data_IF_301878135193
#
_entry.id   IF_301878135193
#
_cell.length_a   1.000
_cell.length_b   1.000
_cell.length_c   1.000
_cell.angle_alpha   90.00
_cell.angle_beta   90.00
_cell.angle_gamma   90.00
#
_symmetry.space_group_name_H-M   'P 1'
#
loop_
_entity.id
_entity.type
_entity.pdbx_description
1 polymer ?
#
# COMPACT_ATOMS: atom_id res chain seq x y z
N UNK A 1 -7.35 -9.90 -8.81
CA UNK A 1 -8.29 -10.33 -7.84
C UNK A 1 -10.04 -10.10 -8.54
N UNK A 2 -10.56 -11.27 -9.11
CA UNK A 2 -12.12 -11.26 -9.74
C UNK A 2 -13.03 -11.68 -8.72
N UNK A 3 -14.28 -10.99 -9.09
CA UNK A 3 -15.53 -12.07 -8.69
C UNK A 3 -16.39 -12.25 -9.62
N UNK A 4 -16.42 -13.41 -10.29
CA UNK A 4 -17.30 -13.41 -11.60
C UNK A 4 -16.03 -12.77 -13.19
N UNK A 5 -16.61 -12.27 -13.63
CA UNK A 5 -16.23 -11.16 -14.65
C UNK A 5 -15.49 -9.97 -14.01
N UNK A 6 -16.18 -9.41 -12.65
CA UNK A 6 -15.39 -7.94 -12.43
C UNK A 6 -14.52 -7.95 -11.78
N UNK A 7 -13.42 -6.79 -12.01
CA UNK A 7 -12.35 -6.82 -11.32
C UNK A 7 -12.10 -5.89 -10.13
N UNK A 8 -12.25 -6.72 -8.68
CA UNK A 8 -12.22 -6.30 -7.70
C UNK A 8 -11.27 -5.60 -6.98
N UNK A 9 -9.81 -5.72 -7.88
CA UNK A 9 -8.69 -4.88 -7.46
C UNK A 9 -7.12 -5.70 -7.48
N UNK A 10 -6.25 -5.24 -7.45
CA UNK A 10 -4.81 -5.92 -7.14
C UNK A 10 -3.68 -5.59 -6.63
N UNK A 11 -2.58 -6.20 -6.71
CA UNK A 11 -1.66 -5.98 -5.57
C UNK A 11 -0.47 -6.63 -6.03
N UNK A 12 0.38 -6.23 -6.02
CA UNK A 12 2.13 -6.68 -5.99
C UNK A 12 3.10 -6.46 -4.99
N UNK A 13 3.73 -7.09 -4.41
CA UNK A 13 4.91 -7.14 -3.99
C UNK A 13 6.32 -7.97 -4.23
N UNK A 14 7.24 -8.11 -3.48
CA UNK A 14 8.53 -8.53 -3.69
C UNK A 14 8.48 -10.26 -3.13
N UNK A 15 8.46 -11.01 -3.47
CA UNK A 15 8.27 -12.70 -2.78
C UNK A 15 9.67 -12.86 -2.24
N UNK A 16 9.83 -12.92 -1.27
CA UNK A 16 11.03 -13.45 -0.45
C UNK A 16 10.97 -14.34 0.44
N UNK A 17 11.30 -15.88 0.46
CA UNK A 17 10.67 -16.72 1.38
C UNK A 17 11.32 -16.52 3.38
N UNK A 18 10.85 -15.90 4.17
CA UNK A 18 11.35 -15.94 5.16
C UNK A 18 11.75 -14.83 5.86
N UNK A 19 11.42 -13.67 4.88
CA UNK A 19 11.86 -12.16 4.87
C UNK A 19 10.38 -11.48 4.89
N UNK A 20 10.80 -10.07 5.24
CA UNK A 20 9.29 -9.29 5.29
C UNK A 20 9.16 -8.92 3.55
N UNK A 21 8.11 -9.12 3.19
CA UNK A 21 7.93 -8.89 1.80
C UNK A 21 7.15 -7.52 1.75
N UNK A 22 8.07 -6.62 0.76
CA UNK A 22 7.72 -5.30 0.69
C UNK A 22 6.40 -5.28 -0.56
N UNK A 23 5.20 -4.56 -0.30
CA UNK A 23 4.59 -4.43 -0.65
C UNK A 23 4.26 -3.32 -1.74
N UNK A 24 4.35 -3.11 -3.36
CA UNK A 24 4.83 -2.28 -3.99
C UNK A 24 3.32 -1.99 -4.20
N UNK A 25 2.21 -2.66 -4.59
CA UNK A 25 1.14 -1.68 -4.98
C UNK A 25 0.03 -2.80 -4.38
N UNK A 26 -1.12 -1.93 -3.97
CA UNK A 26 -2.59 -2.35 -3.35
C UNK A 26 -3.84 -1.17 -3.82
N UNK A 27 -4.52 -1.93 -4.99
CA UNK A 27 -5.52 -0.63 -5.34
C UNK A 27 -6.82 -2.07 -5.12
N UNK A 28 -7.97 -1.60 -5.05
CA UNK A 28 -9.07 -2.00 -4.93
C UNK A 28 -10.37 -0.92 -5.44
N UNK A 29 -11.41 -1.65 -5.59
CA UNK A 29 -12.91 -1.12 -6.17
C UNK A 29 -13.83 -0.97 -5.38
N UNK A 30 -14.25 0.44 -4.92
CA UNK A 30 -15.34 0.06 -3.90
C UNK A 30 -14.79 -0.15 -2.67
N UNK A 31 -16.11 -0.66 -1.77
CA UNK A 31 -16.26 -2.03 -0.68
C UNK A 31 -15.31 -2.89 -0.93
N UNK A 32 -14.37 -3.16 -1.61
CA UNK A 32 -13.73 -4.69 -2.07
C UNK A 32 -12.31 -4.74 -1.74
N UNK A 33 -12.04 -3.29 -0.79
CA UNK A 33 -10.37 -3.41 -0.33
C UNK A 33 -9.97 -4.54 0.90
N UNK A 34 -10.86 -4.65 1.89
CA UNK A 34 -11.00 -5.90 2.82
C UNK A 34 -10.48 -7.34 1.83
N UNK A 35 -11.27 -7.65 1.25
CA UNK A 35 -11.20 -8.77 0.64
C UNK A 35 -10.04 -9.12 -0.54
N UNK A 36 -9.15 -7.69 -1.19
CA UNK A 36 -8.38 -7.66 -1.81
C UNK A 36 -6.89 -7.36 -0.51
N UNK A 37 -7.14 -6.91 0.59
CA UNK A 37 -6.10 -7.17 1.33
C UNK A 37 -5.88 -8.36 1.97
N UNK A 38 -6.94 -8.99 2.48
CA UNK A 38 -6.98 -10.62 2.87
C UNK A 38 -6.35 -11.28 1.75
N UNK A 39 -6.59 -11.33 0.50
CA UNK A 39 -5.81 -12.23 -0.44
C UNK A 39 -3.99 -11.84 -0.70
N UNK A 40 -4.16 -10.66 -0.37
CA UNK A 40 -2.73 -10.23 -0.29
C UNK A 40 -1.76 -11.24 0.74
N UNK A 41 -2.59 -10.76 2.20
CA UNK A 41 -2.22 -11.63 3.13
C UNK A 41 -1.76 -13.08 3.26
N UNK A 42 -3.32 -13.81 2.56
CA UNK A 42 -3.07 -15.15 2.25
C UNK A 42 -1.95 -15.22 1.09
N UNK A 43 -1.78 -14.57 0.14
CA UNK A 43 -0.15 -15.29 -0.90
C UNK A 43 0.73 -15.18 -0.12
N UNK A 44 0.67 -13.64 0.44
CA UNK A 44 2.20 -13.55 0.54
C UNK A 44 2.69 -15.22 1.35
N UNK A 45 1.69 -15.04 3.06
CA UNK A 45 2.00 -16.53 4.00
C UNK A 45 2.24 -17.32 2.95
N UNK A 46 1.63 -18.25 2.02
CA UNK A 46 1.98 -19.22 1.10
C UNK A 46 3.03 -19.34 0.26
N UNK A 47 3.23 -17.59 0.14
CA UNK A 47 5.15 -17.49 -0.97
C UNK A 47 5.75 -17.67 0.62
N UNK A 48 5.64 -17.41 1.79
CA UNK A 48 6.80 -18.02 2.92
C UNK A 48 7.20 -16.55 3.26
N UNK A 49 6.46 -15.75 2.81
CA UNK A 49 6.71 -14.45 4.00
C UNK A 49 6.39 -14.13 5.41
N UNK A 50 7.75 -13.88 6.05
CA UNK A 50 7.19 -13.73 7.77
C UNK A 50 6.41 -12.68 7.85
N UNK A 51 6.41 -11.15 7.46
CA UNK A 51 5.32 -10.37 7.45
C UNK A 51 5.65 -9.73 6.21
N UNK A 52 4.54 -8.76 5.85
CA UNK A 52 4.13 -7.63 4.58
C UNK A 52 4.86 -6.27 5.55
N UNK A 53 5.75 -5.17 4.82
CA UNK A 53 5.84 -4.33 5.25
C UNK A 53 5.06 -3.51 3.63
N UNK A 54 4.02 -2.13 3.79
CA UNK A 54 3.40 -1.23 2.63
C UNK A 54 3.39 0.23 3.19
N UNK A 55 2.98 0.93 2.31
CA UNK A 55 2.13 2.23 2.69
C UNK A 55 0.67 1.57 3.26
N UNK A 56 0.72 3.06 3.95
CA UNK A 56 -1.00 2.95 4.70
C UNK A 56 -1.68 3.57 3.87
N UNK A 57 -2.66 3.45 3.42
CA UNK A 57 -3.71 4.43 2.92
C UNK A 57 -4.81 4.78 4.04
N UNK A 58 -4.79 6.53 4.02
CA UNK A 58 -5.71 6.62 5.41
C UNK A 58 -6.85 5.91 4.94
N UNK A 59 -7.50 6.14 3.93
CA UNK A 59 -9.15 5.92 3.48
C UNK A 59 -9.43 3.98 4.25
N UNK A 60 -8.30 2.91 4.16
CA UNK A 60 -8.64 2.00 4.77
C UNK A 60 -8.20 1.57 6.31
N UNK A 61 -7.61 2.51 7.19
CA UNK A 61 -7.27 2.40 8.02
C UNK A 61 -8.05 1.40 8.83
N UNK A 62 -9.07 1.40 9.12
CA UNK A 62 -9.96 0.31 9.39
C UNK A 62 -10.20 -0.85 9.19
N UNK A 63 -10.10 -1.29 7.95
CA UNK A 63 -10.10 -2.81 7.53
C UNK A 63 -8.51 -3.82 7.71
N UNK A 64 -7.30 -2.21 7.59
CA UNK A 64 -6.12 -2.54 7.94
C UNK A 64 -5.71 -2.96 9.63
N UNK A 65 -6.73 -2.33 10.70
CA UNK A 65 -6.73 -2.36 11.75
C UNK A 65 -7.42 -3.85 12.41
N UNK A 66 -8.59 -4.01 11.47
CA UNK A 66 -9.30 -4.83 11.42
C UNK A 66 -8.65 -6.55 11.45
N UNK A 67 -7.51 -6.25 10.85
CA UNK A 67 -7.09 -7.15 10.08
C UNK A 67 -5.70 -7.41 10.89
N UNK A 68 -6.23 -6.47 11.99
CA UNK A 68 -4.31 -6.39 13.12
C UNK A 68 -3.19 -6.01 12.56
N UNK A 69 -2.82 -5.65 11.44
CA UNK A 69 -1.73 -4.71 10.55
C UNK A 69 -1.39 -3.49 11.86
N UNK A 70 -0.49 -3.50 11.97
CA UNK A 70 0.63 -2.47 12.81
C UNK A 70 0.97 -1.21 11.80
N UNK A 71 0.80 -0.15 12.42
CA UNK A 71 1.29 1.01 11.73
C UNK A 71 2.75 1.43 12.61
N UNK A 72 3.54 2.38 11.57
CA UNK A 72 4.79 2.79 12.21
C UNK A 72 4.35 4.01 11.50
N UNK A 73 5.30 4.97 12.07
CA UNK A 73 5.42 6.05 10.69
C UNK A 73 7.13 5.75 10.91
N UNK A 74 7.37 5.23 9.84
CA UNK A 74 8.97 5.08 9.46
C UNK A 74 9.50 5.76 8.16
N UNK A 75 10.46 6.11 7.74
CA UNK A 75 10.73 6.86 6.45
C UNK A 75 10.99 8.20 6.88
N UNK A 76 10.99 9.65 5.59
CA UNK A 76 11.65 10.49 5.85
C UNK A 76 10.37 11.39 5.64
N UNK A 77 10.24 12.93 5.95
CA UNK A 77 9.17 13.31 5.64
C UNK A 77 9.17 13.36 4.56
N UNK A 78 8.45 14.07 3.26
CA UNK A 78 8.49 14.09 1.93
C UNK A 78 7.95 15.89 1.96
N UNK A 79 8.61 16.60 1.33
CA UNK A 79 8.13 18.08 1.16
C UNK A 79 7.24 17.70 -0.34
N UNK A 80 5.94 18.50 -0.25
CA UNK A 80 5.52 18.55 -1.68
C UNK A 80 4.98 20.38 -1.74
N UNK A 81 5.07 20.62 -2.96
CA UNK A 81 5.08 21.56 -3.28
C UNK A 81 4.84 21.90 -4.97
N UNK A 82 3.64 22.47 -4.95
CA UNK A 82 2.85 22.73 -6.18
C UNK A 82 2.79 24.32 -6.85
N UNK A 83 2.86 25.03 -7.60
CA UNK A 83 1.93 25.80 -7.94
C UNK A 83 0.42 26.00 -8.08
N UNK A 84 0.05 24.88 -7.97
CA UNK A 84 -1.80 24.46 -8.32
C UNK A 84 -2.29 24.05 -6.77
N UNK A 85 -2.08 24.53 -5.91
CA UNK A 85 -3.33 24.40 -4.54
C UNK A 85 -4.05 22.81 -4.58
N UNK A 86 -4.84 23.13 -5.41
CA UNK A 86 -5.86 21.67 -5.98
C UNK A 86 -4.80 20.19 -5.84
N UNK A 87 -3.50 20.13 -6.64
CA UNK A 87 -2.68 19.16 -6.61
C UNK A 87 -1.96 18.66 -4.91
N UNK A 88 -1.47 20.11 -4.11
CA UNK A 88 -1.02 19.97 -3.16
C UNK A 88 -2.44 19.09 -2.22
N UNK A 89 -3.50 19.80 -2.29
CA UNK A 89 -4.56 19.25 -1.50
C UNK A 89 -4.80 17.95 -1.84
N UNK A 90 -4.70 17.47 -3.09
CA UNK A 90 -4.76 16.43 -3.08
C UNK A 90 -4.35 15.07 -2.33
N UNK A 91 -3.00 15.61 -2.19
CA UNK A 91 -1.78 15.03 -1.64
C UNK A 91 -2.03 14.64 -0.18
N UNK A 92 -2.55 15.77 0.26
CA UNK A 92 -2.81 15.94 1.98
C UNK A 92 -3.59 15.12 2.08
N UNK A 93 -4.71 15.11 1.02
CA UNK A 93 -5.83 13.99 1.47
C UNK A 93 -6.22 12.93 1.26
N UNK A 94 -4.83 12.18 0.94
CA UNK A 94 -4.96 10.97 -0.21
C UNK A 94 -5.33 10.86 -0.92
N UNK A 95 -6.10 11.81 -1.94
CA UNK A 95 -6.41 11.74 -3.07
C UNK A 95 -5.91 11.55 -3.97
N UNK A 96 -4.51 11.81 -3.97
CA UNK A 96 -3.09 11.34 -4.89
C UNK A 96 -2.91 9.97 -4.44
N UNK A 97 -2.81 9.09 -5.37
CA UNK A 97 -2.30 7.75 -5.32
C UNK A 97 -0.74 7.74 -5.56
N UNK A 98 0.19 7.37 -4.44
CA UNK A 98 1.67 7.26 -5.18
C UNK A 98 1.70 5.75 -4.25
N UNK A 99 2.39 4.95 -5.61
CA UNK A 99 2.82 3.98 -4.64
C UNK A 99 4.36 3.74 -5.08
N UNK A 100 4.68 2.58 -4.94
CA UNK A 100 6.08 2.50 -4.97
C UNK A 100 6.93 2.52 -6.77
N UNK A 101 6.04 2.37 -7.67
CA UNK A 101 6.06 2.17 -8.84
C UNK A 101 5.99 3.75 -9.53
N UNK A 102 5.50 4.72 -8.61
CA UNK A 102 5.58 6.27 -9.17
C UNK A 102 7.07 6.87 -9.03
N UNK A 103 7.82 5.92 -7.75
CA UNK A 103 9.58 6.52 -7.83
C UNK A 103 9.74 7.01 -6.46
N UNK A 104 8.82 6.40 -5.80
CA UNK A 104 8.76 7.19 -4.03
C UNK A 104 10.54 6.93 -3.22
N UNK A 105 11.21 5.78 -3.50
CA UNK A 105 11.69 5.18 -3.27
C UNK A 105 13.09 5.59 -4.04
N UNK A 106 12.88 6.26 -5.20
CA UNK A 106 14.73 6.67 -5.54
C UNK A 106 14.94 7.68 -5.18
N UNK A 107 14.12 8.52 -4.03
CA UNK A 107 14.81 9.40 -2.71
C UNK A 107 15.25 8.70 -1.49
N UNK A 108 16.96 8.57 -1.76
CA UNK A 108 17.52 8.06 -0.90
C UNK A 108 17.45 7.97 0.66
N UNK A 109 16.03 8.87 1.01
CA UNK A 109 15.85 8.59 2.56
C UNK A 109 15.25 7.32 3.32
N UNK A 110 15.62 6.37 2.80
CA UNK A 110 15.04 5.28 3.09
C UNK A 110 15.80 4.01 3.65
N UNK A 111 16.95 4.57 3.95
CA UNK A 111 18.42 3.75 4.42
C UNK A 111 18.24 3.96 5.74
N UNK A 112 17.36 3.13 6.60
CA UNK A 112 17.56 3.25 7.86
C UNK A 112 18.49 1.62 7.92
#
# INVERSE_FOLDING_TARGET
MFEGEKLLGWFMYYARVGEVNEVLQLTARGDSFDRVLQRLLVDAWRQGATALRGRLDPHHVQEYSDRHCWFRREGAWTLVHSRHDDVVSAIERGAAEFTRLDGEWWLRFLGG
#
